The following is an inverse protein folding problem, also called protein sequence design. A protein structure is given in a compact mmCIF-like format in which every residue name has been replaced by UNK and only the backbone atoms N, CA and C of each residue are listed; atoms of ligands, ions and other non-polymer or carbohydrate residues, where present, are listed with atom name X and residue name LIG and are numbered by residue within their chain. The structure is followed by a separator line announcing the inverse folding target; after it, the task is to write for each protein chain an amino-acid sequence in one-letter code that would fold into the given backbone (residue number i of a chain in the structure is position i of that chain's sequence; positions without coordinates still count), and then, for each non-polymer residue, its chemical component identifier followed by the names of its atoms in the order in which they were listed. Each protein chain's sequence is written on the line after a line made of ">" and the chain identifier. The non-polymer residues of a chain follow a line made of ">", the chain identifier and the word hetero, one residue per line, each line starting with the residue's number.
data_IF_103553226474
#
_entry.id   IF_103553226474
#
_cell.length_a   1.000
_cell.length_b   1.000
_cell.length_c   1.000
_cell.angle_alpha   90.00
_cell.angle_beta   90.00
_cell.angle_gamma   90.00
#
_symmetry.space_group_name_H-M   'P 1'
#
loop_
_entity.id
_entity.type
_entity.pdbx_description
1 polymer ?
#
# COMPACT_ATOMS: atom_id res chain seq x y z
N UNK A 1 -17.02 -20.98 16.25
CA UNK A 1 -16.20 -19.51 16.29
C UNK A 1 -15.89 -18.58 14.68
N UNK A 2 -16.58 -17.76 14.39
CA UNK A 2 -15.82 -17.46 13.06
C UNK A 2 -15.01 -17.05 13.31
N UNK A 3 -13.35 -17.26 12.68
CA UNK A 3 -12.02 -16.81 12.33
C UNK A 3 -12.23 -15.38 12.71
N UNK A 4 -12.05 -14.52 12.75
CA UNK A 4 -11.53 -12.71 12.91
C UNK A 4 -11.19 -12.64 11.26
N UNK A 5 -11.98 -12.08 10.39
CA UNK A 5 -11.89 -11.55 9.00
C UNK A 5 -10.85 -10.52 8.96
N UNK A 6 -10.19 -10.26 9.53
CA UNK A 6 -9.25 -9.11 9.80
C UNK A 6 -8.07 -9.43 10.73
N UNK A 7 -6.65 -9.13 9.55
CA UNK A 7 -5.48 -9.62 10.13
C UNK A 7 -4.24 -8.20 10.30
N UNK A 8 -3.94 -7.51 11.25
CA UNK A 8 -2.77 -6.55 11.34
C UNK A 8 -1.84 -6.83 11.32
N UNK A 9 -0.92 -6.20 10.31
CA UNK A 9 0.94 -6.55 10.35
C UNK A 9 1.37 -4.66 9.99
N UNK A 10 2.41 -5.47 10.91
CA UNK A 10 3.18 -3.33 10.90
C UNK A 10 4.55 -3.72 10.58
N UNK A 11 5.10 -3.61 9.15
CA UNK A 11 6.52 -3.67 9.28
C UNK A 11 7.23 -1.63 9.25
N UNK A 12 8.42 -1.95 9.79
CA UNK A 12 9.35 -0.37 9.70
C UNK A 12 10.21 -0.45 8.70
N UNK A 13 10.34 0.80 8.23
CA UNK A 13 11.61 0.78 7.83
C UNK A 13 12.52 2.11 7.41
N UNK A 14 13.54 2.01 7.94
CA UNK A 14 14.24 3.26 7.53
C UNK A 14 15.10 3.15 6.72
N UNK A 15 15.61 4.67 6.24
CA UNK A 15 15.65 5.27 5.20
C UNK A 15 16.38 6.86 5.16
N UNK A 16 17.71 7.16 5.05
CA UNK A 16 18.07 8.48 5.65
C UNK A 16 17.82 8.32 6.77
N UNK A 17 18.26 7.74 7.60
CA UNK A 17 17.77 8.19 9.39
C UNK A 17 16.38 8.21 9.61
N UNK A 18 15.40 8.06 8.51
CA UNK A 18 14.02 8.17 9.46
C UNK A 18 13.37 7.30 9.23
N UNK A 19 12.88 6.77 9.99
CA UNK A 19 11.72 5.73 9.99
C UNK A 19 10.13 6.18 9.63
N UNK A 20 10.03 5.07 9.03
CA UNK A 20 8.89 4.89 7.91
C UNK A 20 7.60 3.79 8.89
N UNK A 21 6.26 4.12 8.78
CA UNK A 21 5.55 3.12 8.92
C UNK A 21 5.00 2.34 8.02
N UNK A 22 4.76 0.96 7.62
CA UNK A 22 4.21 0.52 6.74
C UNK A 22 3.05 -0.76 7.56
N UNK A 23 1.81 0.17 7.47
CA UNK A 23 0.63 -0.96 8.62
C UNK A 23 -0.24 -1.31 7.13
N UNK A 24 -0.45 -2.65 7.62
CA UNK A 24 -1.56 -3.53 6.76
C UNK A 24 -2.29 -4.09 7.22
N UNK A 25 -3.71 -4.07 6.88
CA UNK A 25 -5.07 -4.47 6.97
C UNK A 25 -5.09 -5.55 6.39
N UNK A 26 -5.12 -6.68 6.19
CA UNK A 26 -6.37 -7.64 5.61
C UNK A 26 -7.10 -7.93 5.64
N UNK A 27 -7.79 -7.90 5.05
CA UNK A 27 -9.25 -8.61 5.03
C UNK A 27 -9.59 -9.47 3.73
N UNK A 28 -10.91 -10.02 3.72
CA UNK A 28 -11.22 -11.32 2.86
C UNK A 28 -10.72 -11.30 1.64
N UNK A 29 -10.69 -10.03 0.95
CA UNK A 29 -10.99 -9.92 -0.69
C UNK A 29 -9.79 -9.11 -0.75
N UNK A 30 -9.53 -8.43 0.22
CA UNK A 30 -8.49 -6.52 0.25
C UNK A 30 -7.81 -6.52 1.07
N UNK A 31 -7.15 -5.82 1.25
CA UNK A 31 -6.01 -5.19 1.87
C UNK A 31 -5.58 -3.68 1.82
N UNK A 32 -5.96 -2.95 3.12
CA UNK A 32 -5.50 -2.23 3.14
C UNK A 32 -3.61 -1.30 3.80
N UNK A 33 -3.33 -0.71 3.30
CA UNK A 33 -1.95 -0.27 2.82
C UNK A 33 -2.20 1.35 3.68
N UNK A 34 -0.96 1.32 4.59
CA UNK A 34 -1.06 2.89 5.24
C UNK A 34 0.26 2.91 5.02
N UNK A 35 1.02 4.03 4.32
CA UNK A 35 2.62 4.32 4.00
C UNK A 35 2.77 6.19 4.94
N UNK A 36 3.48 5.84 5.93
CA UNK A 36 3.75 7.25 6.85
C UNK A 36 5.25 7.09 7.50
N UNK A 37 5.76 8.50 7.64
CA UNK A 37 6.60 8.52 8.72
C UNK A 37 6.15 8.83 10.11
N UNK A 38 7.20 7.93 10.61
CA UNK A 38 6.70 7.42 11.92
C UNK A 38 6.32 8.69 12.74
N UNK A 39 5.72 8.78 13.73
CA UNK A 39 4.90 9.78 14.34
C UNK A 39 4.42 11.11 13.80
N UNK A 40 4.18 11.13 12.51
CA UNK A 40 3.77 12.18 11.30
C UNK A 40 2.71 11.36 10.34
N UNK A 41 1.97 10.51 10.97
CA UNK A 41 0.92 10.12 10.54
C UNK A 41 -0.21 10.72 10.02
N UNK A 42 -0.65 10.76 8.59
CA UNK A 42 -1.58 11.12 7.92
C UNK A 42 -2.33 10.33 6.61
N UNK A 43 -3.74 10.69 6.36
CA UNK A 43 -4.34 10.33 5.65
C UNK A 43 -5.08 11.17 4.61
N UNK A 44 -3.89 12.08 3.99
CA UNK A 44 -3.97 12.84 2.84
C UNK A 44 -4.01 12.86 1.60
N UNK A 45 -3.26 11.59 0.88
CA UNK A 45 -3.60 10.64 0.15
C UNK A 45 -4.23 9.53 0.16
N UNK A 46 -4.79 8.83 -0.78
CA UNK A 46 -5.64 7.63 -0.42
C UNK A 46 -6.11 7.19 -2.09
N UNK A 47 -5.46 6.11 -2.42
CA UNK A 47 -6.02 5.12 -3.93
C UNK A 47 -6.74 3.94 -3.66
N UNK A 48 -7.47 3.43 -5.02
CA UNK A 48 -7.34 1.92 -4.67
C UNK A 48 -7.51 1.68 -6.08
N UNK A 49 -7.75 -0.04 -6.25
CA UNK A 49 -7.16 -0.80 -7.08
C UNK A 49 -7.26 -1.72 -6.82
N UNK A 50 -7.94 -2.99 -8.16
CA UNK A 50 -8.07 -3.99 -8.29
C UNK A 50 -7.97 -4.58 -9.48
N UNK A 51 -7.85 -5.92 -9.29
CA UNK A 51 -8.00 -6.88 -10.83
C UNK A 51 -9.50 -6.66 -11.58
N UNK A 52 -8.72 -6.41 -13.00
CA UNK A 52 -10.32 -6.16 -13.93
C UNK A 52 -10.59 -7.92 -13.78
N UNK A 53 -12.29 -7.69 -13.76
CA UNK A 53 -12.97 -9.15 -13.56
C UNK A 53 -13.29 -9.46 -14.56
N UNK A 54 -13.28 -8.58 -15.74
CA UNK A 54 -13.16 -8.86 -17.16
C UNK A 54 -12.01 -9.21 -17.82
N UNK A 55 -10.79 -8.82 -17.39
CA UNK A 55 -9.17 -9.11 -17.77
C UNK A 55 -8.54 -9.15 -16.99
N UNK A 56 -8.41 -10.69 -16.07
CA UNK A 56 -7.23 -10.84 -14.86
C UNK A 56 -6.27 -10.06 -15.12
N UNK A 57 -5.39 -9.64 -16.00
CA UNK A 57 -3.85 -9.13 -16.62
C UNK A 57 -4.11 -7.98 -16.44
N UNK A 58 -5.36 -6.90 -16.42
CA UNK A 58 -5.46 -5.77 -16.09
C UNK A 58 -5.84 -5.47 -14.98
N UNK A 59 -5.55 -4.47 -14.39
CA UNK A 59 -5.69 -3.66 -12.95
C UNK A 59 -6.17 -2.39 -13.37
N UNK A 60 -7.65 -2.20 -12.43
CA UNK A 60 -7.81 -0.72 -12.76
C UNK A 60 -7.64 0.26 -11.06
N UNK A 61 -7.49 1.15 -11.41
CA UNK A 61 -7.01 2.01 -9.96
C UNK A 61 -7.92 3.84 -10.30
N UNK A 62 -8.05 3.89 -8.93
CA UNK A 62 -8.14 5.82 -9.15
C UNK A 62 -8.09 6.21 -7.97
N UNK A 63 -7.84 7.18 -7.77
CA UNK A 63 -7.19 8.34 -6.26
C UNK A 63 -8.66 8.41 -6.04
N UNK A 64 -8.80 8.71 -4.23
CA UNK A 64 -9.71 8.70 -3.84
C UNK A 64 -9.67 10.20 -3.61
N UNK A 65 -8.73 10.12 -2.49
CA UNK A 65 -7.99 11.75 -1.96
C UNK A 65 -6.86 11.84 -1.93
N UNK A 66 -6.79 13.39 -3.37
CA UNK A 66 -5.75 13.30 -3.81
C UNK A 66 -5.96 14.45 -5.00
N UNK A 67 -4.83 13.94 -5.86
CA UNK A 67 -4.66 15.11 -7.29
C UNK A 67 -6.00 14.43 -8.20
N UNK A 68 -6.49 15.62 -8.58
CA UNK A 68 -7.63 14.68 -9.55
C UNK A 68 -6.55 13.96 -11.00
N UNK A 69 -5.42 14.35 -11.19
CA UNK A 69 -4.74 13.65 -12.35
C UNK A 69 -4.32 12.37 -12.20
N UNK A 70 -4.30 12.16 -10.90
CA UNK A 70 -3.92 10.78 -10.07
C UNK A 70 -2.86 10.64 -9.34
N UNK A 71 -2.06 10.03 -8.47
CA UNK A 71 -1.24 10.31 -7.44
C UNK A 71 -0.53 8.87 -6.87
N UNK A 72 0.58 9.62 -6.63
CA UNK A 72 1.82 8.21 -5.79
C UNK A 72 1.07 6.95 -5.53
N UNK A 73 -0.02 7.50 -4.57
CA UNK A 73 -0.91 6.08 -3.68
C UNK A 73 -1.26 4.93 -4.97
N UNK A 74 -2.11 5.75 -5.77
CA UNK A 74 -2.75 4.89 -7.14
C UNK A 74 -1.78 4.21 -7.96
N UNK A 75 -0.51 4.45 -8.18
CA UNK A 75 0.58 3.79 -9.04
C UNK A 75 0.94 2.57 -8.39
N UNK A 76 0.92 2.77 -6.63
CA UNK A 76 1.74 1.88 -5.75
C UNK A 76 0.07 0.74 -5.97
N UNK A 77 -0.38 1.17 -5.45
CA UNK A 77 -1.69 0.60 -5.09
C UNK A 77 -2.06 -0.64 -6.43
N UNK A 78 -1.78 -0.08 -7.84
CA UNK A 78 -2.30 -0.53 -8.52
C UNK A 78 -1.36 -2.17 -8.79
N UNK A 79 0.14 -1.68 -8.86
CA UNK A 79 1.00 -2.52 -8.90
C UNK A 79 1.21 -3.58 -7.56
N UNK A 80 0.48 -3.30 -6.76
CA UNK A 80 0.39 -3.94 -5.12
C UNK A 80 -0.88 -5.19 -5.76
N UNK A 81 -2.16 -4.42 -5.65
CA UNK A 81 -3.02 -5.13 -6.51
C UNK A 81 -3.25 -6.29 -7.75
N UNK A 82 -1.60 -5.67 -8.46
CA UNK A 82 -0.93 -6.74 -9.75
C UNK A 82 -0.42 -7.72 -9.12
N UNK A 83 0.36 -7.52 -7.99
CA UNK A 83 1.15 -8.65 -7.09
C UNK A 83 0.16 -9.50 -5.92
N UNK A 84 -0.58 -8.75 -5.40
CA UNK A 84 -1.75 -9.65 -4.72
C UNK A 84 -2.57 -10.44 -5.38
N UNK A 85 -3.01 -10.37 -6.50
CA UNK A 85 -4.42 -10.03 -6.93
C UNK A 85 -5.46 -10.09 -6.46
N UNK A 86 -5.57 -9.27 -5.69
CA UNK A 86 -6.70 -8.51 -4.68
C UNK A 86 -7.15 -6.84 -4.78
N UNK A 87 -8.33 -6.72 -4.43
CA UNK A 87 -8.28 -5.10 -4.46
C UNK A 87 -7.48 -4.54 -3.00
N UNK A 88 -6.47 -3.98 -3.68
CA UNK A 88 -5.73 -2.84 -2.91
C UNK A 88 -6.63 -1.24 -2.13
N UNK A 89 -6.68 -1.16 -1.03
CA UNK A 89 -6.53 0.19 -0.53
C UNK A 89 -5.36 0.77 0.00
N UNK A 90 -4.55 1.89 -0.58
CA UNK A 90 -3.40 2.53 -0.05
C UNK A 90 -3.15 3.66 0.20
N UNK A 91 -2.94 4.47 1.51
CA UNK A 91 -3.40 5.88 1.75
C UNK A 91 -1.43 5.80 1.84
N UNK A 92 -1.00 7.12 1.13
CA UNK A 92 0.38 6.98 1.56
C UNK A 92 0.46 8.74 1.74
N UNK A 93 1.49 8.56 2.87
CA UNK A 93 1.17 10.22 3.91
C UNK A 93 2.44 11.09 3.07
N UNK A 94 1.86 12.08 2.93
CA UNK A 94 2.40 13.50 1.86
C UNK A 94 4.13 13.39 2.86
N UNK A 95 4.27 13.10 4.14
CA UNK A 95 5.07 12.42 4.91
C UNK A 95 6.40 11.73 4.05
N UNK A 96 6.04 11.14 3.02
CA UNK A 96 7.05 10.27 2.76
C UNK A 96 7.20 10.81 1.31
N UNK A 97 8.64 11.67 1.11
CA UNK A 97 9.09 12.20 0.03
C UNK A 97 8.67 11.41 -0.99
N UNK A 98 8.53 12.10 -1.95
CA UNK A 98 8.77 11.60 -3.74
C UNK A 98 10.23 11.86 -4.45
N UNK A 99 11.01 11.18 -3.77
CA UNK A 99 12.19 11.22 -4.21
C UNK A 99 12.60 10.41 -5.39
N UNK A 100 13.91 10.22 -5.88
CA UNK A 100 14.61 8.54 -6.16
C UNK A 100 15.54 7.54 -5.43
N UNK A 101 15.14 8.04 -4.05
CA UNK A 101 16.31 7.39 -3.00
C UNK A 101 14.52 6.78 -2.14
N UNK A 102 13.99 7.87 -1.37
CA UNK A 102 13.45 6.70 -0.29
C UNK A 102 11.86 6.53 -1.05
N UNK A 103 11.28 6.69 -2.03
CA UNK A 103 9.87 5.84 -2.75
C UNK A 103 10.31 4.67 -3.19
N UNK A 104 11.52 4.74 -3.75
CA UNK A 104 11.52 3.23 -4.43
C UNK A 104 12.64 2.11 -3.20
N UNK A 105 13.27 2.80 -2.28
CA UNK A 105 13.77 1.97 -0.69
C UNK A 105 11.92 1.15 0.20
N UNK A 106 11.26 2.46 0.71
CA UNK A 106 10.54 1.93 0.83
C UNK A 106 9.46 0.72 -0.49
N UNK A 107 9.10 0.95 -1.02
CA UNK A 107 8.34 -0.14 -2.17
C UNK A 107 9.16 -1.43 -2.52
N UNK A 108 10.51 -1.42 -2.18
CA UNK A 108 11.39 -3.03 -2.34
C UNK A 108 11.05 -3.39 -1.27
N UNK A 109 11.09 -2.55 0.24
CA UNK A 109 10.57 -2.93 1.26
C UNK A 109 9.60 -3.68 1.25
N UNK A 110 8.37 -3.23 0.59
CA UNK A 110 6.87 -3.80 0.72
C UNK A 110 7.13 -5.06 0.13
N UNK A 111 7.61 -5.08 -1.14
CA UNK A 111 7.77 -6.25 -1.62
C UNK A 111 8.40 -7.58 -1.70
N UNK A 112 9.40 -7.15 -0.60
CA UNK A 112 10.34 -7.81 0.00
C UNK A 112 9.29 -8.81 1.12
N UNK A 113 8.75 -7.96 1.68
CA UNK A 113 7.42 -8.20 3.04
C UNK A 113 6.58 -9.02 2.22
N UNK A 114 6.22 -8.48 1.17
CA UNK A 114 4.76 -9.47 0.58
C UNK A 114 5.64 -11.01 0.13
N UNK A 115 6.69 -10.69 0.22
CA UNK A 115 7.19 -11.84 -0.63
C UNK A 115 7.78 -13.04 0.54
N UNK A 116 8.48 -12.70 1.89
CA UNK A 116 8.56 -13.02 3.00
C UNK A 116 7.14 -13.44 3.77
N UNK A 117 6.04 -12.95 3.97
CA UNK A 117 4.52 -12.61 4.79
C UNK A 117 3.55 -12.85 4.15
N UNK A 118 3.76 -13.76 2.81
CA UNK A 118 2.69 -13.41 2.22
C UNK A 118 0.84 -13.48 2.90
N UNK A 119 0.86 -14.40 4.02
CA UNK A 119 -0.31 -14.48 4.57
C UNK A 119 -0.44 -13.12 5.68
N UNK A 120 0.13 -12.44 5.54
CA UNK A 120 -0.11 -11.14 6.24
C UNK A 120 -0.86 -10.20 4.95
N UNK A 121 -0.98 -10.35 3.88
CA UNK A 121 -1.76 -9.71 2.87
C UNK A 121 -2.58 -10.51 2.31
#
# INVERSE_FOLDING_TARGET
>A
MVAPNFHSHLAQVEVCEVQYNIRVLKMKDSVLFYIGQDKAETFDEMAVAMPNANNGTEVLGTTIIGPPDGSGAQDLAQRLAKRLKKQVYLSLGSSVPNDRIVRPSIEKKIFDDIKNNIECF
#
